data_IF_664648174065
#
_entry.id   IF_664648174065
#
_cell.length_a   1.000
_cell.length_b   1.000
_cell.length_c   1.000
_cell.angle_alpha   90.00
_cell.angle_beta   90.00
_cell.angle_gamma   90.00
#
_symmetry.space_group_name_H-M   'P 1'
#
loop_
_entity.id
_entity.type
_entity.pdbx_description
1 polymer ?
#
# COMPACT_ATOMS: atom_id res chain seq x y z
N UNK A 1 1.47 3.00 -16.42
CA UNK A 1 1.11 2.61 -15.44
C UNK A 1 1.14 3.31 -14.86
N UNK A 2 -0.28 4.42 -14.43
CA UNK A 2 -0.88 5.35 -13.29
C UNK A 2 -0.54 5.03 -11.84
N UNK A 3 -0.30 6.57 -11.02
CA UNK A 3 -0.50 6.10 -9.30
C UNK A 3 -2.07 5.31 -9.10
N UNK A 4 -3.04 5.73 -10.03
CA UNK A 4 -3.91 5.43 -9.51
C UNK A 4 -4.17 3.90 -9.81
N UNK A 5 -3.35 3.14 -11.18
CA UNK A 5 -3.15 1.91 -11.55
C UNK A 5 -3.06 1.05 -10.62
N UNK A 6 -1.30 2.10 -9.43
CA UNK A 6 -0.62 1.28 -8.82
C UNK A 6 -1.17 1.42 -7.81
N UNK A 7 -2.30 1.98 -7.21
CA UNK A 7 -3.07 1.86 -5.92
C UNK A 7 -4.16 0.53 -5.97
N UNK A 8 -4.83 0.75 -7.15
CA UNK A 8 -5.75 -0.26 -8.00
C UNK A 8 -5.08 -1.39 -7.90
N UNK A 9 -4.23 -1.84 -7.86
CA UNK A 9 -3.29 -2.86 -7.94
C UNK A 9 -3.13 -3.67 -6.71
N UNK A 10 -2.49 -2.62 -5.42
CA UNK A 10 -2.04 -2.80 -4.47
C UNK A 10 -3.62 -3.10 -3.85
N UNK A 11 -4.57 -2.70 -3.82
CA UNK A 11 -6.17 -3.14 -3.41
C UNK A 11 -6.63 -4.73 -3.95
N UNK A 12 -5.99 -5.36 -5.17
CA UNK A 12 -5.89 -6.46 -5.72
C UNK A 12 -5.46 -7.62 -5.12
N UNK A 13 -3.88 -6.78 -4.48
CA UNK A 13 -2.95 -7.64 -4.13
C UNK A 13 -3.12 -8.06 -2.19
N UNK A 14 -4.18 -6.96 -1.96
CA UNK A 14 -4.37 -6.60 -0.83
C UNK A 14 -5.44 -7.81 -0.44
N UNK A 15 -6.75 -7.65 -1.54
CA UNK A 15 -7.87 -8.24 -1.27
C UNK A 15 -7.56 -9.89 -1.36
N UNK A 16 -6.31 -10.49 -2.52
CA UNK A 16 -5.68 -11.63 -2.74
C UNK A 16 -5.01 -12.10 -1.16
N UNK A 17 -4.52 -11.37 -0.50
CA UNK A 17 -3.96 -12.00 0.61
C UNK A 17 -4.51 -11.81 1.80
N UNK A 18 -5.83 -11.58 1.81
CA UNK A 18 -6.65 -11.26 3.10
C UNK A 18 -7.32 -12.73 2.49
N UNK A 19 -7.91 -12.90 1.58
CA UNK A 19 -8.57 -13.64 1.11
C UNK A 19 -7.53 -15.58 1.28
N UNK A 20 -6.79 -15.82 0.99
CA UNK A 20 -5.55 -16.45 1.00
C UNK A 20 -5.12 -17.09 2.67
N UNK A 21 -5.78 -15.93 3.67
CA UNK A 21 -5.21 -15.92 5.06
C UNK A 21 -6.76 -16.45 5.76
N UNK A 22 -8.21 -15.93 4.49
CA UNK A 22 -9.37 -16.55 5.80
C UNK A 22 -9.11 -17.77 5.28
N UNK A 23 -9.02 -18.33 4.14
CA UNK A 23 -8.64 -19.89 3.92
C UNK A 23 -7.90 -20.92 4.67
N UNK A 24 -6.56 -20.13 4.66
CA UNK A 24 -5.59 -20.83 6.15
C UNK A 24 -6.10 -20.68 7.33
N UNK A 25 -6.97 -19.40 7.64
CA UNK A 25 -7.62 -19.68 8.95
C UNK A 25 -8.91 -20.78 9.19
N UNK A 26 -9.75 -20.99 8.07
CA UNK A 26 -10.40 -22.01 7.79
C UNK A 26 -9.74 -23.50 7.82
N UNK A 27 -8.90 -23.99 7.23
CA UNK A 27 -8.25 -24.79 7.16
C UNK A 27 -7.61 -25.75 8.00
N UNK A 28 -6.48 -24.63 8.65
CA UNK A 28 -5.44 -25.45 9.74
C UNK A 28 -5.13 -24.17 10.75
N UNK A 29 -6.39 -24.11 11.31
CA UNK A 29 -5.99 -22.97 12.68
C UNK A 29 -5.23 -23.44 13.43
N UNK A 30 -4.56 -24.17 13.41
CA UNK A 30 -3.09 -24.77 14.49
C UNK A 30 -1.53 -24.13 13.49
N UNK A 31 -1.77 -23.62 12.75
CA UNK A 31 -0.34 -23.20 11.83
C UNK A 31 -0.12 -22.09 12.19
N UNK A 32 0.44 -21.82 13.40
CA UNK A 32 0.97 -20.26 13.98
C UNK A 32 1.99 -20.00 13.18
N UNK A 33 3.17 -20.77 13.32
CA UNK A 33 3.97 -20.27 12.03
C UNK A 33 3.13 -19.51 11.02
N UNK A 34 2.80 -20.51 10.57
CA UNK A 34 1.93 -19.98 8.94
C UNK A 34 0.93 -18.83 9.10
N UNK A 35 0.48 -18.62 9.99
CA UNK A 35 0.14 -17.46 10.65
C UNK A 35 0.37 -15.88 10.55
N UNK A 36 1.96 -16.62 11.45
CA UNK A 36 2.38 -14.99 11.90
C UNK A 36 3.15 -15.09 10.56
N UNK A 37 3.65 -15.58 9.77
CA UNK A 37 4.27 -15.27 8.46
C UNK A 37 3.64 -14.47 7.39
N UNK A 38 2.11 -14.69 7.99
CA UNK A 38 1.40 -14.02 6.71
C UNK A 38 0.71 -12.91 6.65
N UNK A 39 0.16 -12.74 8.61
CA UNK A 39 0.10 -11.71 9.28
C UNK A 39 0.90 -10.41 8.70
N UNK A 40 2.46 -10.85 8.77
CA UNK A 40 3.31 -9.92 8.51
C UNK A 40 3.87 -9.46 7.32
N UNK A 41 3.57 -10.44 6.91
CA UNK A 41 3.14 -10.31 5.08
C UNK A 41 2.33 -9.35 5.01
N UNK A 42 1.12 -9.09 5.39
CA UNK A 42 -0.22 -8.69 5.11
C UNK A 42 0.25 -7.45 5.29
N UNK A 43 0.58 -7.16 6.61
CA UNK A 43 1.24 -5.84 7.68
C UNK A 43 1.68 -5.22 6.48
N UNK A 44 3.08 -5.46 6.28
CA UNK A 44 4.07 -5.14 5.15
C UNK A 44 3.65 -4.65 4.05
N UNK A 45 2.58 -5.05 3.59
CA UNK A 45 1.95 -4.47 2.45
C UNK A 45 0.82 -3.59 2.50
N UNK A 46 0.37 -3.73 3.79
CA UNK A 46 -1.00 -2.63 4.00
C UNK A 46 -0.19 -1.31 3.80
N UNK A 47 1.14 -1.46 4.66
CA UNK A 47 2.22 -0.28 5.26
C UNK A 47 3.02 0.35 4.18
N UNK A 48 3.07 -0.05 3.14
CA UNK A 48 3.29 0.32 1.74
C UNK A 48 2.54 0.53 1.10
N UNK A 49 1.10 0.20 0.70
CA UNK A 49 0.09 1.01 0.49
C UNK A 49 -0.20 1.89 1.04
N UNK A 50 -0.56 2.27 2.56
CA UNK A 50 -0.61 3.48 3.45
C UNK A 50 0.06 4.70 2.74
N UNK A 51 1.52 4.54 2.78
CA UNK A 51 2.47 5.30 2.36
C UNK A 51 2.32 5.53 0.78
N UNK A 52 1.66 5.29 -0.26
CA UNK A 52 1.83 5.63 -1.53
C UNK A 52 0.26 5.81 -1.43
N UNK A 53 -0.47 6.15 -0.60
CA UNK A 53 -1.91 6.48 -0.83
C UNK A 53 -1.72 8.05 -0.02
N UNK A 54 -0.82 7.87 1.62
CA UNK A 54 -0.44 9.27 1.70
C UNK A 54 -0.02 9.79 0.97
N UNK A 55 0.87 9.55 -0.30
CA UNK A 55 1.68 10.54 -1.11
C UNK A 55 0.78 11.30 -2.26
N UNK A 56 0.20 10.60 -2.72
CA UNK A 56 -1.22 10.90 -3.23
C UNK A 56 -2.14 11.96 -2.91
N UNK A 57 -2.73 11.58 -1.99
CA UNK A 57 -3.54 12.36 -0.80
C UNK A 57 -2.98 13.69 -0.78
N UNK A 58 -1.89 13.75 -0.87
CA UNK A 58 -1.11 14.65 0.25
C UNK A 58 -1.05 16.07 -1.45
N UNK A 59 -0.45 15.24 -2.30
CA UNK A 59 -0.31 15.97 -3.13
C UNK A 59 -1.41 16.21 -4.32
N UNK A 60 -2.35 15.47 -4.10
CA UNK A 60 -3.72 16.07 -4.63
C UNK A 60 -4.59 17.15 -3.81
N UNK A 61 -3.89 17.44 -2.61
CA UNK A 61 -4.52 18.45 -1.54
C UNK A 61 -3.83 19.75 -1.78
N UNK A 62 -2.40 19.87 -2.15
CA UNK A 62 -1.19 20.46 -2.55
C UNK A 62 -1.82 21.28 -3.80
N UNK A 63 -2.09 19.97 -4.75
CA UNK A 63 -2.73 21.00 -6.25
C UNK A 63 -4.74 21.38 -5.99
N UNK A 64 -5.04 20.69 -5.30
CA UNK A 64 -6.55 21.33 -5.16
C UNK A 64 -7.16 21.51 -3.77
N UNK A 65 -6.50 22.89 -3.38
CA UNK A 65 -6.89 23.16 -2.09
C UNK A 65 -8.75 23.06 -1.27
N UNK A 66 -9.17 23.10 -2.04
CA UNK A 66 -10.42 23.62 -1.87
C UNK A 66 -10.88 21.77 -1.88
N UNK A 67 -10.42 20.68 -2.06
CA UNK A 67 -10.57 19.45 -1.98
C UNK A 67 -10.34 18.62 -0.48
N UNK A 68 -9.57 20.02 0.27
CA UNK A 68 -9.32 19.34 1.99
C UNK A 68 -10.76 19.48 1.92
N UNK A 69 -11.71 20.21 2.14
CA UNK A 69 -12.70 19.98 3.01
C UNK A 69 -13.68 18.73 2.40
N UNK A 70 -12.99 18.05 1.90
CA UNK A 70 -13.92 16.40 1.07
C UNK A 70 -13.58 15.81 2.85
N UNK A 71 -14.82 15.01 3.56
CA UNK A 71 -14.50 14.46 4.34
C UNK A 71 -13.72 13.23 4.04
N UNK A 72 -12.59 13.02 3.78
CA UNK A 72 -11.87 11.92 3.62
C UNK A 72 -10.54 12.07 5.30
N UNK A 73 -11.09 11.01 6.21
CA UNK A 73 -10.53 10.64 7.16
C UNK A 73 -10.66 9.20 6.49
N UNK A 74 -10.58 8.53 5.88
CA UNK A 74 -10.51 7.01 5.19
C UNK A 74 -9.05 6.15 4.61
N UNK A 75 -8.19 6.76 5.99
CA UNK A 75 -6.94 5.95 5.87
C UNK A 75 -6.89 4.36 6.77
N UNK A 76 -6.18 3.29 6.23
CA UNK A 76 -6.32 2.17 7.11
C UNK A 76 -5.86 1.85 8.83
N UNK A 77 -5.60 2.92 9.07
CA UNK A 77 -4.73 2.84 10.42
C UNK A 77 -5.24 2.09 11.17
N UNK A 78 -6.40 1.76 11.18
CA UNK A 78 -7.26 1.65 12.73
C UNK A 78 -6.54 -0.74 12.33
N UNK A 79 -7.58 -0.61 11.01
CA UNK A 79 -6.94 -2.20 10.21
C UNK A 79 -5.40 -2.80 10.51
N UNK A 80 -4.38 -1.29 9.97
CA UNK A 80 -3.00 -1.31 10.70
C UNK A 80 -2.91 -1.95 11.97
N UNK A 81 -3.25 -1.18 13.14
CA UNK A 81 -2.88 -1.23 14.16
C UNK A 81 -3.68 -2.63 14.59
N UNK A 82 -4.81 -3.27 14.02
CA UNK A 82 -5.59 -4.31 14.57
C UNK A 82 -4.59 -5.34 13.99
N UNK A 83 -3.89 -5.21 12.77
CA UNK A 83 -3.02 -6.57 11.80
C UNK A 83 -1.57 -6.45 13.01
N UNK A 84 -1.20 -5.17 13.44
CA UNK A 84 0.36 -5.13 13.81
C UNK A 84 0.04 -5.90 15.56
N UNK A 85 -1.34 -5.36 16.22
CA UNK A 85 -1.52 -6.09 17.51
C UNK A 85 -1.63 -7.62 17.38
N UNK A 86 -2.17 -8.17 16.17
CA UNK A 86 -2.11 -9.87 15.81
C UNK A 86 -0.70 -10.33 15.86
N UNK A 87 0.21 -9.49 15.17
CA UNK A 87 1.10 -10.05 14.66
C UNK A 87 1.93 -10.09 16.06
N UNK A 88 1.67 -9.19 17.15
CA UNK A 88 2.33 -9.06 18.14
C UNK A 88 1.83 -10.21 19.04
N UNK A 89 0.91 -10.12 19.23
CA UNK A 89 0.28 -11.73 19.68
C UNK A 89 1.20 -12.68 19.46
N UNK A 90 1.37 -13.27 18.04
CA UNK A 90 1.48 -14.17 17.08
C UNK A 90 3.24 -14.53 17.58
N UNK A 91 3.98 -13.36 17.75
CA UNK A 91 5.30 -13.07 18.30
C UNK A 91 5.17 -13.45 20.03
N UNK A 92 4.67 -13.06 20.72
CA UNK A 92 4.37 -13.26 22.38
C UNK A 92 4.45 -14.98 22.57
N UNK A 93 4.33 -15.97 21.73
CA UNK A 93 4.24 -17.53 22.10
C UNK A 93 3.21 -17.65 22.07
N UNK A 94 3.10 -19.50 22.81
CA UNK A 94 2.13 -20.76 22.77
C UNK A 94 0.67 -20.47 23.84
N UNK A 95 0.96 -19.61 24.53
CA UNK A 95 0.47 -18.71 25.80
C UNK A 95 -1.10 -17.77 24.99
N UNK A 96 -1.03 -17.72 23.67
CA UNK A 96 -2.40 -16.70 23.09
C UNK A 96 -3.43 -17.78 22.63
N UNK A 97 -4.41 -17.37 23.00
CA UNK A 97 -5.53 -17.75 22.57
C UNK A 97 -5.73 -17.98 20.62
N UNK A 98 -5.61 -19.17 20.26
CA UNK A 98 -5.87 -19.37 18.59
C UNK A 98 -7.01 -18.39 17.91
N UNK A 99 -8.40 -19.00 19.12
CA UNK A 99 -9.70 -18.42 18.35
C UNK A 99 -9.79 -16.92 18.95
N UNK A 100 -8.61 -16.19 19.68
CA UNK A 100 -8.85 -14.90 20.01
C UNK A 100 -8.38 -14.43 18.46
N UNK A 101 -7.28 -14.69 17.98
CA UNK A 101 -6.26 -14.73 17.27
C UNK A 101 -7.00 -14.72 15.63
N UNK A 102 -7.73 -15.73 15.33
CA UNK A 102 -8.73 -15.57 14.11
C UNK A 102 -9.66 -14.91 14.22
N UNK A 103 -10.51 -14.65 15.34
CA UNK A 103 -11.58 -13.47 15.39
C UNK A 103 -11.08 -12.46 15.10
N UNK A 104 -9.70 -12.00 15.96
CA UNK A 104 -8.79 -10.65 15.27
C UNK A 104 -8.39 -10.45 14.02
N UNK A 105 -7.93 -11.44 13.23
CA UNK A 105 -7.68 -11.38 11.71
C UNK A 105 -9.04 -11.05 11.00
N UNK A 106 -9.93 -12.26 11.31
CA UNK A 106 -10.80 -12.09 10.17
C UNK A 106 -11.71 -10.58 10.66
N UNK A 107 -11.78 -9.88 11.32
CA UNK A 107 -12.46 -8.36 11.26
C UNK A 107 -11.12 -7.65 11.12
N UNK A 108 -9.90 -8.02 11.34
CA UNK A 108 -9.15 -6.87 10.66
C UNK A 108 -9.15 -6.99 8.62
N UNK A 109 -9.44 -8.23 8.54
CA UNK A 109 -9.66 -8.06 7.36
C UNK A 109 -10.97 -7.91 6.36
N UNK A 110 -12.43 -8.14 6.82
CA UNK A 110 -13.60 -7.73 6.99
C UNK A 110 -13.07 -5.80 7.09
N UNK A 111 -12.53 -5.37 7.75
CA UNK A 111 -12.50 -3.63 8.02
C UNK A 111 -11.90 -3.34 6.54
N UNK A 112 -10.49 -3.66 6.44
CA UNK A 112 -9.96 -4.05 5.04
C UNK A 112 -10.35 -3.76 3.76
N UNK A 113 -11.18 -4.82 3.57
CA UNK A 113 -11.81 -4.93 2.53
C UNK A 113 -13.18 -3.92 2.20
N UNK A 114 -14.15 -3.83 3.13
CA UNK A 114 -15.06 -2.42 3.17
C UNK A 114 -13.89 -1.20 3.17
N UNK A 115 -12.52 -0.91 3.86
CA UNK A 115 -12.05 0.16 3.59
C UNK A 115 -11.56 0.47 1.88
N UNK A 116 -11.28 -0.72 1.43
CA UNK A 116 -10.63 -0.30 -0.22
C UNK A 116 -11.60 -0.32 -0.98
N UNK A 117 -12.95 -1.02 -0.80
CA UNK A 117 -13.73 -0.69 -1.37
C UNK A 117 -14.58 0.60 -1.34
N UNK A 118 -14.59 1.16 -0.09
CA UNK A 118 -15.37 2.40 0.15
C UNK A 118 -14.59 3.73 -0.26
N UNK A 119 -12.95 3.44 -0.65
CA UNK A 119 -11.78 4.25 -1.10
C UNK A 119 -12.04 3.95 -2.53
N UNK A 120 -12.45 3.32 -3.67
CA UNK A 120 -12.23 2.49 -4.45
C UNK A 120 -13.47 3.33 -5.33
N UNK A 121 -14.98 3.25 -4.74
CA UNK A 121 -16.23 3.84 -4.70
C UNK A 121 -15.95 5.52 -4.74
N UNK A 122 -15.25 6.08 -3.69
CA UNK A 122 -15.50 7.46 -3.28
C UNK A 122 -14.45 8.27 -3.37
N UNK A 123 -12.91 8.03 -3.09
CA UNK A 123 -11.65 8.67 -3.34
C UNK A 123 -11.06 8.30 -4.95
N UNK A 124 -11.47 7.40 -5.64
CA UNK A 124 -10.93 6.84 -6.49
C UNK A 124 -11.15 8.11 -7.81
N UNK A 125 -12.29 7.94 -7.98
CA UNK A 125 -12.99 8.64 -8.83
C UNK A 125 -12.75 10.40 -8.95
N UNK A 126 -12.14 10.79 -7.86
CA UNK A 126 -11.70 12.20 -7.83
C UNK A 126 -10.29 12.36 -8.57
N UNK A 127 -9.65 10.91 -8.24
CA UNK A 127 -8.00 10.58 -9.11
C UNK A 127 -7.96 10.91 -10.72
N UNK A 128 -9.05 9.76 -11.60
CA UNK A 128 -9.09 9.51 -12.66
C UNK A 128 -9.05 10.67 -13.45
N UNK A 129 -9.53 11.79 -12.95
CA UNK A 129 -9.74 12.85 -14.07
C UNK A 129 -7.84 13.78 -13.59
N UNK A 130 -6.99 13.17 -13.10
CA UNK A 130 -6.03 14.38 -12.88
C UNK A 130 -4.74 13.12 -13.12
N UNK A 131 -3.89 13.79 -14.36
CA UNK A 131 -2.80 13.21 -14.28
C UNK A 131 -1.56 13.42 -13.53
N UNK A 132 -0.71 12.43 -13.88
CA UNK A 132 0.64 12.34 -12.46
C UNK A 132 1.41 13.92 -12.90
N UNK A 133 0.99 14.42 -13.53
CA UNK A 133 2.11 15.19 -14.18
C UNK A 133 1.64 16.45 -13.28
N UNK A 134 -0.13 16.41 -13.49
CA UNK A 134 -0.23 17.65 -12.15
C UNK A 134 -0.22 17.64 -11.52
N UNK A 135 -0.38 16.17 -10.68
CA UNK A 135 0.20 15.74 -9.08
C UNK A 135 1.60 15.65 -9.14
N UNK A 136 2.95 16.33 -9.90
CA UNK A 136 4.01 16.07 -9.60
C UNK A 136 4.64 14.96 -8.84
N UNK A 137 4.10 13.63 -9.76
CA UNK A 137 4.04 11.94 -9.40
C UNK A 137 5.55 11.47 -10.65
N UNK A 138 5.12 12.16 -12.16
CA UNK A 138 6.10 11.91 -12.81
C UNK A 138 7.16 11.74 -12.64
N UNK A 139 7.89 10.37 -12.92
CA UNK A 139 9.31 10.27 -12.76
C UNK A 139 10.31 11.43 -13.33
N UNK A 140 11.12 11.98 -12.88
CA UNK A 140 12.01 13.14 -13.27
C UNK A 140 12.88 12.37 -14.14
N UNK A 141 12.69 13.01 -15.24
CA UNK A 141 13.17 12.47 -16.08
C UNK A 141 14.93 12.95 -15.98
N UNK A 142 15.88 11.68 -16.56
CA UNK A 142 17.10 11.47 -16.33
C UNK A 142 17.62 12.82 -16.77
N UNK A 143 18.42 13.50 -15.75
CA UNK A 143 19.09 14.74 -15.52
C UNK A 143 20.36 14.20 -16.96
N UNK A 144 19.92 14.29 -18.41
CA UNK A 144 21.45 13.77 -19.33
C UNK A 144 22.59 14.60 -18.70
N UNK A 145 23.56 13.75 -18.24
CA UNK A 145 24.81 14.05 -18.01
C UNK A 145 24.77 14.85 -18.72
N UNK A 146 25.77 16.36 -18.08
CA UNK A 146 26.57 17.36 -18.94
C UNK A 146 27.49 16.04 -19.92
N UNK A 147 27.38 16.67 -21.26
CA UNK A 147 28.48 16.01 -22.12
C UNK A 147 29.92 16.85 -21.63
N UNK A 148 30.75 15.97 -21.55
CA UNK A 148 31.82 16.93 -20.84
C UNK A 148 32.53 16.67 -22.14
N UNK A 149 32.61 17.75 -22.75
CA UNK A 149 32.93 18.52 -24.43
C UNK A 149 34.86 17.94 -23.91
N UNK A 150 34.91 16.76 -23.89
CA UNK A 150 36.65 16.25 -24.39
C UNK A 150 36.83 16.66 -25.87
N UNK A 151 37.14 17.16 -26.34
CA UNK A 151 37.76 17.61 -27.44
C UNK A 151 39.22 16.36 -27.57
N UNK A 152 39.64 15.34 -27.72
CA UNK A 152 40.63 14.19 -28.40
C UNK A 152 40.64 14.69 -29.51
N UNK A 153 41.56 15.35 -29.70
CA UNK A 153 42.33 15.70 -30.88
C UNK A 153 43.23 14.27 -31.26
N UNK A 154 42.92 13.79 -32.27
CA UNK A 154 43.56 12.29 -32.87
C UNK A 154 44.81 13.00 -33.69
N UNK A 155 45.55 12.39 -33.75
CA UNK A 155 46.91 12.55 -34.23
C UNK A 155 47.18 12.65 -35.64
N UNK A 156 47.53 14.02 -36.56
CA UNK A 156 47.72 13.75 -37.54
C UNK A 156 48.85 13.16 -37.83
N UNK A 157 48.70 12.25 -38.60
CA UNK A 157 50.23 11.35 -39.18
C UNK A 157 50.48 12.27 -40.91
N UNK A 158 51.56 12.91 -40.44
CA UNK A 158 52.52 12.46 -41.97
C UNK A 158 54.09 13.58 -41.37
#
# INVERSE_FOLDING_TARGET
MTFLDTLQQDHTLLRSKAALMEAALSAAPYARLVFREKCFSLLRMLNRHMKREERLIHRFYERFPSARYLPNRRDHVDEHAQLRAVTELLLGGLKVSIPLIILRVSQAIEQLQERMDDQEHTLFPLFEDVTEEELGLAPRAPRRPASISGAMSVNAIL
#
